data_IF_454773547925
#
_entry.id   IF_454773547925
#
_cell.length_a   1.000
_cell.length_b   1.000
_cell.length_c   1.000
_cell.angle_alpha   90.00
_cell.angle_beta   90.00
_cell.angle_gamma   90.00
#
_symmetry.space_group_name_H-M   'P 1'
#
loop_
_entity.id
_entity.type
_entity.pdbx_description
1 polymer ?
#
# COMPACT_ATOMS: atom_id res chain seq x y z
N UNK A 1 8.19 -5.00 -13.14
CA UNK A 1 7.38 -4.66 -11.86
C UNK A 1 8.44 -6.72 -10.83
N UNK A 2 8.46 -6.21 -9.94
CA UNK A 2 8.99 -7.32 -9.03
C UNK A 2 7.59 -8.28 -8.63
N UNK A 3 7.31 -9.70 -9.25
CA UNK A 3 6.16 -10.12 -9.01
C UNK A 3 6.26 -10.93 -7.57
N UNK A 4 7.16 -10.43 -6.57
CA UNK A 4 7.70 -11.48 -5.30
C UNK A 4 6.85 -10.22 -4.43
N UNK A 5 6.10 -10.97 -3.71
CA UNK A 5 5.18 -10.21 -2.17
C UNK A 5 6.33 -9.97 -2.03
N UNK A 6 6.04 -8.56 -0.94
CA UNK A 6 7.07 -8.07 -0.12
C UNK A 6 6.50 -9.09 1.45
N UNK A 7 4.94 -9.65 1.53
CA UNK A 7 5.20 -10.40 3.19
C UNK A 7 3.73 -11.27 2.16
N UNK A 8 3.79 -12.31 2.43
CA UNK A 8 2.67 -13.42 2.71
C UNK A 8 1.84 -13.59 4.38
N UNK A 9 0.34 -12.90 4.33
CA UNK A 9 -0.47 -13.25 5.71
C UNK A 9 -1.69 -13.94 5.57
N UNK A 10 -1.81 -15.25 6.03
CA UNK A 10 -3.13 -15.64 6.36
C UNK A 10 -3.93 -15.84 4.87
N UNK A 11 -2.72 -16.47 3.93
CA UNK A 11 -3.08 -16.83 2.72
C UNK A 11 -3.12 -15.69 1.30
N UNK A 12 -2.83 -15.10 2.02
CA UNK A 12 -2.63 -13.65 1.12
C UNK A 12 -1.21 -13.20 0.34
N UNK A 13 -0.99 -12.50 -0.78
CA UNK A 13 0.02 -12.13 -0.93
C UNK A 13 0.11 -10.52 -0.70
N UNK A 14 1.14 -9.68 -0.28
CA UNK A 14 0.87 -8.62 0.12
C UNK A 14 2.24 -7.45 -1.14
N UNK A 15 1.63 -6.71 -2.01
CA UNK A 15 2.77 -6.07 -2.67
C UNK A 15 2.32 -4.34 -2.40
N UNK A 16 3.23 -3.83 -0.91
CA UNK A 16 3.47 -2.12 -1.23
C UNK A 16 3.63 -1.51 -2.48
N UNK A 17 2.76 -0.63 -2.71
CA UNK A 17 2.93 0.69 -3.95
C UNK A 17 3.40 1.91 -3.43
N UNK A 18 5.00 2.22 -3.33
CA UNK A 18 5.09 3.66 -2.49
C UNK A 18 5.50 4.13 -3.60
N UNK A 19 4.82 5.97 -3.51
CA UNK A 19 4.74 6.36 -4.56
C UNK A 19 5.27 8.16 -4.25
N UNK A 20 5.50 9.14 -5.05
CA UNK A 20 5.85 10.34 -4.67
C UNK A 20 4.91 11.48 -4.78
N UNK A 21 4.31 11.85 -3.86
CA UNK A 21 3.25 13.00 -4.11
C UNK A 21 4.22 14.47 -4.35
N UNK A 22 4.03 15.17 -5.76
CA UNK A 22 4.45 16.45 -5.80
C UNK A 22 3.77 17.13 -5.16
N UNK A 23 4.30 18.10 -4.35
CA UNK A 23 3.38 19.50 -3.44
C UNK A 23 2.99 20.34 -4.78
N UNK A 24 2.09 20.61 -4.66
CA UNK A 24 1.75 21.91 -5.50
C UNK A 24 2.59 23.17 -5.24
N UNK A 25 3.31 23.53 -6.16
CA UNK A 25 4.34 24.26 -6.30
C UNK A 25 4.34 25.35 -5.54
N UNK A 26 5.03 25.52 -4.75
CA UNK A 26 4.51 26.79 -3.64
C UNK A 26 5.80 27.81 -4.39
N UNK A 27 5.94 28.88 -4.50
CA UNK A 27 7.28 29.24 -4.35
C UNK A 27 7.71 30.65 -2.68
N UNK A 28 8.52 30.37 -2.18
CA UNK A 28 9.71 29.55 -2.47
C UNK A 28 9.73 28.69 -2.31
N UNK A 29 10.41 27.65 -2.76
CA UNK A 29 10.78 26.30 -3.19
C UNK A 29 11.36 25.61 -1.36
N UNK A 30 10.13 25.22 -0.73
CA UNK A 30 10.31 24.76 0.25
C UNK A 30 10.92 22.99 0.34
N UNK A 31 11.25 22.31 0.78
CA UNK A 31 11.84 21.02 0.52
C UNK A 31 10.56 20.73 1.01
N UNK A 32 9.55 19.53 0.25
CA UNK A 32 8.21 18.84 1.21
C UNK A 32 8.83 18.00 2.15
N UNK A 33 8.62 18.18 3.46
CA UNK A 33 8.37 17.27 4.18
C UNK A 33 7.16 15.96 3.98
N UNK A 34 7.94 14.49 4.23
CA UNK A 34 6.73 13.76 3.82
C UNK A 34 6.26 13.85 2.68
N UNK A 35 6.89 13.44 1.59
CA UNK A 35 6.82 13.17 0.02
C UNK A 35 6.02 11.98 -0.26
N UNK A 36 6.06 10.94 0.36
CA UNK A 36 5.31 9.42 0.22
C UNK A 36 3.92 9.57 0.31
N UNK A 37 3.13 8.74 -0.65
CA UNK A 37 2.13 7.90 -0.24
C UNK A 37 2.06 6.48 -0.21
N UNK A 38 1.36 5.57 -0.27
CA UNK A 38 1.28 4.24 -0.05
C UNK A 38 -0.41 4.04 -0.77
N UNK A 39 -0.07 2.25 -1.11
CA UNK A 39 -1.25 1.66 -1.87
C UNK A 39 -1.13 -0.16 -0.93
N UNK A 40 -1.75 -0.26 -1.09
CA UNK A 40 -1.30 -1.92 -0.70
C UNK A 40 -2.01 -3.15 -1.96
N UNK A 41 -1.68 -3.76 -2.57
CA UNK A 41 -2.23 -4.57 -3.35
C UNK A 41 -2.40 -5.58 -2.75
N UNK A 42 -3.41 -6.27 -2.99
CA UNK A 42 -3.67 -7.59 -2.00
C UNK A 42 -4.28 -8.92 -3.41
N UNK A 43 -3.46 -10.21 -3.19
CA UNK A 43 -4.31 -11.14 -4.10
C UNK A 43 -3.94 -12.85 -2.79
N UNK A 44 -4.65 -13.67 -3.29
CA UNK A 44 -4.93 -14.70 -2.82
C UNK A 44 -3.37 -15.03 -2.94
N UNK A 45 -2.62 -16.21 -2.35
CA UNK A 45 -1.75 -16.52 -2.13
C UNK A 45 -1.32 -17.39 -3.48
N UNK A 46 -0.60 -17.28 -4.42
CA UNK A 46 -0.18 -18.15 -5.30
C UNK A 46 -0.44 -17.55 -6.87
N UNK A 47 -1.34 -16.26 -6.76
CA UNK A 47 -1.76 -15.49 -7.81
C UNK A 47 -0.87 -14.47 -7.54
N UNK A 48 -1.04 -14.18 -9.28
CA UNK A 48 -0.13 -13.07 -9.32
C UNK A 48 -0.99 -11.32 -9.72
N UNK A 49 -0.38 -10.78 -9.12
CA UNK A 49 -0.94 -8.72 -9.47
C UNK A 49 -1.05 -8.99 -10.48
N UNK A 50 -2.38 -8.10 -10.64
CA UNK A 50 -3.18 -7.89 -12.19
C UNK A 50 -4.26 -9.15 -13.01
N UNK A 51 -4.12 -10.07 -12.35
CA UNK A 51 -5.61 -11.01 -12.20
C UNK A 51 -6.46 -10.65 -11.45
N UNK A 52 -8.06 -11.15 -11.97
CA UNK A 52 -9.40 -10.69 -11.39
C UNK A 52 -9.37 -11.00 -9.80
N UNK A 53 -8.44 -11.69 -9.22
CA UNK A 53 -8.55 -12.13 -7.69
C UNK A 53 -7.34 -10.87 -7.16
N UNK A 54 -7.35 -10.01 -7.45
CA UNK A 54 -6.65 -8.50 -7.04
C UNK A 54 -7.33 -7.64 -6.72
N UNK A 55 -7.11 -6.98 -5.58
CA UNK A 55 -7.33 -5.79 -5.44
C UNK A 55 -6.62 -4.58 -4.48
N UNK A 56 -6.61 -3.45 -5.32
CA UNK A 56 -5.65 -2.10 -4.61
C UNK A 56 -6.19 -1.11 -3.31
N UNK A 57 -5.59 -1.46 -2.20
CA UNK A 57 -6.27 -0.72 -1.16
C UNK A 57 -5.17 0.47 -1.06
N UNK A 58 -5.44 1.73 -0.48
CA UNK A 58 -5.19 3.16 -0.46
C UNK A 58 -4.72 3.45 0.70
N UNK A 59 -3.75 3.70 1.14
CA UNK A 59 -3.71 4.17 3.04
C UNK A 59 -3.76 5.60 2.75
N UNK A 60 -4.64 6.08 3.51
CA UNK A 60 -5.61 7.36 3.92
C UNK A 60 -4.62 7.92 4.88
N UNK A 61 -3.46 7.72 5.03
CA UNK A 61 -2.63 8.13 6.06
C UNK A 61 -2.14 10.01 5.42
N UNK A 62 -1.35 10.28 6.96
CA UNK A 62 -0.41 11.63 6.88
C UNK A 62 0.93 10.92 5.55
N UNK A 63 1.33 11.76 4.44
CA UNK A 63 2.33 11.19 3.68
C UNK A 63 3.57 10.81 4.55
N UNK A 64 4.38 9.96 3.56
CA UNK A 64 5.20 9.87 4.72
C UNK A 64 6.94 10.18 4.00
N UNK A 65 7.68 10.57 5.02
CA UNK A 65 9.41 10.93 4.94
C UNK A 65 10.03 10.26 4.31
N UNK A 66 9.72 8.65 4.04
CA UNK A 66 10.84 7.93 3.42
C UNK A 66 10.34 6.82 2.55
N UNK A 67 10.87 6.28 1.68
CA UNK A 67 10.41 5.06 1.07
C UNK A 67 10.16 3.99 2.22
N UNK A 68 11.19 3.44 2.64
CA UNK A 68 11.43 2.21 3.83
C UNK A 68 9.81 2.25 4.88
N UNK A 69 9.62 3.25 5.59
CA UNK A 69 8.58 3.97 6.18
C UNK A 69 7.14 3.41 5.52
N UNK A 70 7.17 4.29 4.78
CA UNK A 70 5.77 4.40 3.92
C UNK A 70 5.69 2.23 3.19
N UNK A 71 6.16 1.63 2.64
CA UNK A 71 6.32 0.43 2.36
C UNK A 71 6.06 -0.39 3.27
N UNK A 72 6.67 -0.82 4.77
CA UNK A 72 6.43 -1.34 5.91
C UNK A 72 4.97 -0.69 6.65
N UNK A 73 4.81 0.70 6.46
CA UNK A 73 3.17 1.15 6.69
C UNK A 73 1.95 0.36 5.93
N UNK A 74 2.22 0.31 4.23
CA UNK A 74 1.79 -0.58 3.25
C UNK A 74 1.39 -2.17 4.14
N UNK A 75 2.58 -2.58 4.22
CA UNK A 75 2.04 -3.85 4.66
C UNK A 75 1.54 -4.13 6.01
N UNK A 76 1.49 -3.26 6.88
CA UNK A 76 0.83 -3.89 8.20
C UNK A 76 -0.69 -3.19 8.13
N UNK A 77 -0.71 -2.49 6.79
CA UNK A 77 -1.93 -2.02 6.51
C UNK A 77 -3.13 -2.78 5.66
N UNK A 78 -2.15 -3.83 4.63
CA UNK A 78 -2.61 -4.67 4.11
C UNK A 78 -2.65 -6.16 5.24
N UNK A 79 -2.26 -6.18 6.14
CA UNK A 79 -2.40 -7.10 7.39
C UNK A 79 -3.82 -6.44 8.40
N UNK A 80 -4.25 -5.52 8.53
CA UNK A 80 -4.97 -4.91 9.13
C UNK A 80 -6.67 -5.21 8.11
N UNK A 81 -6.51 -4.87 7.24
CA UNK A 81 -7.48 -5.45 6.19
C UNK A 81 -7.93 -6.66 6.36
N UNK A 82 -6.83 -7.71 6.26
CA UNK A 82 -7.38 -9.25 6.34
C UNK A 82 -7.36 -9.23 7.92
N UNK A 83 -7.30 -8.41 8.81
CA UNK A 83 -7.84 -8.88 10.18
C UNK A 83 -9.22 -8.27 10.26
N UNK A 84 -9.37 -7.35 9.32
CA UNK A 84 -10.86 -7.21 9.22
C UNK A 84 -10.74 -5.58 10.30
N UNK A 85 -9.96 -4.86 10.51
CA UNK A 85 -9.73 -3.55 11.16
C UNK A 85 -10.21 -2.89 10.52
N UNK A 86 -10.11 -2.49 9.29
CA UNK A 86 -10.17 -1.04 8.59
C UNK A 86 -11.64 -1.02 8.07
N UNK A 87 -12.32 -0.05 8.54
CA UNK A 87 -13.53 -0.42 8.48
C UNK A 87 -14.05 0.65 6.95
N UNK A 88 -15.01 -0.60 6.38
CA UNK A 88 -15.39 -0.46 4.91
C UNK A 88 -14.28 -1.30 3.98
N UNK A 89 -13.47 -1.59 4.58
CA UNK A 89 -12.60 -2.53 3.80
C UNK A 89 -12.35 -3.70 3.64
N UNK A 90 -12.20 -4.91 3.06
CA UNK A 90 -12.41 -6.47 3.12
C UNK A 90 -11.47 -6.91 2.06
N UNK A 91 -11.47 -8.09 2.23
CA UNK A 91 -11.03 -9.10 1.44
C UNK A 91 -12.05 -10.26 0.56
N UNK A 92 -12.80 -9.87 1.19
CA UNK A 92 -13.61 -11.58 1.44
C UNK A 92 -14.25 -11.60 -0.08
N UNK A 93 -13.97 -10.67 -0.98
CA UNK A 93 -14.53 -10.78 -2.35
C UNK A 93 -13.19 -11.28 -3.47
N UNK A 94 -11.76 -11.53 -2.98
CA UNK A 94 -11.06 -11.53 -3.25
C UNK A 94 -11.06 -13.61 -3.50
#
# INVERSE_FOLDING_TARGET
MNNTPSACYKGFDLYPLVYKIQPAQSWPRTKPDRSFNASVVICREGHRPGSERTRVFRLESTPWENIGTARRGAVKFGEDIINGLIPGESVATL
#
